data_IF_282644542147
#
_entry.id   IF_282644542147
#
_cell.length_a   1.000
_cell.length_b   1.000
_cell.length_c   1.000
_cell.angle_alpha   90.00
_cell.angle_beta   90.00
_cell.angle_gamma   90.00
#
_symmetry.space_group_name_H-M   'P 1'
#
loop_
_entity.id
_entity.type
_entity.pdbx_description
1 polymer ?
#
# COMPACT_ATOMS: atom_id res chain seq x y z
N UNK A 1 -18.68 -23.88 17.41
CA UNK A 1 -17.77 -24.76 18.81
C UNK A 1 -16.37 -24.47 18.56
N UNK A 2 -15.65 -24.01 17.13
CA UNK A 2 -13.98 -23.94 17.96
C UNK A 2 -13.16 -23.32 18.65
N UNK A 3 -13.85 -22.14 18.41
CA UNK A 3 -12.87 -21.17 19.44
C UNK A 3 -13.09 -21.25 20.38
N UNK A 4 -14.68 -22.06 21.17
CA UNK A 4 -14.67 -21.81 22.39
C UNK A 4 -14.30 -23.09 23.15
N UNK A 5 -14.06 -24.13 22.27
CA UNK A 5 -13.33 -25.44 22.84
C UNK A 5 -11.72 -24.99 23.29
N UNK A 6 -11.15 -24.14 22.10
CA UNK A 6 -9.46 -23.56 22.24
C UNK A 6 -9.67 -22.49 23.14
N UNK A 7 -10.60 -22.04 24.18
CA UNK A 7 -10.69 -20.90 24.96
C UNK A 7 -10.23 -19.56 24.06
N UNK A 8 -10.36 -19.29 23.00
CA UNK A 8 -10.43 -18.18 22.48
C UNK A 8 -11.52 -17.44 22.04
N UNK A 9 -11.67 -16.01 22.80
CA UNK A 9 -12.54 -15.19 22.67
C UNK A 9 -12.68 -14.15 22.02
N UNK A 10 -13.72 -13.82 20.74
CA UNK A 10 -13.43 -12.29 20.09
C UNK A 10 -14.02 -11.27 21.39
N UNK A 11 -13.16 -10.03 21.00
CA UNK A 11 -13.83 -9.29 21.03
C UNK A 11 -14.81 -8.45 20.20
N UNK A 12 -16.68 -8.29 21.25
CA UNK A 12 -17.31 -8.78 20.23
C UNK A 12 -17.79 -6.77 19.68
N UNK A 13 -17.39 -5.89 20.38
CA UNK A 13 -17.33 -4.45 20.07
C UNK A 13 -15.84 -4.34 18.73
N UNK A 14 -15.42 -5.39 18.34
CA UNK A 14 -14.52 -5.82 17.23
C UNK A 14 -14.79 -6.54 15.44
N UNK A 15 -16.27 -7.02 16.12
CA UNK A 15 -16.90 -8.19 15.26
C UNK A 15 -17.59 -7.39 14.24
N UNK A 16 -17.48 -7.34 13.36
CA UNK A 16 -18.52 -6.98 12.45
C UNK A 16 -19.23 -8.44 11.20
N UNK A 17 -20.58 -8.33 11.42
CA UNK A 17 -21.46 -9.33 10.75
C UNK A 17 -22.50 -9.10 9.83
N UNK A 18 -22.86 -9.64 8.56
CA UNK A 18 -24.04 -9.78 8.13
C UNK A 18 -23.34 -8.62 6.71
N UNK A 19 -22.04 -8.19 6.61
CA UNK A 19 -21.90 -6.70 6.21
C UNK A 19 -21.70 -7.06 4.63
N UNK A 20 -21.88 -6.42 3.68
CA UNK A 20 -21.88 -6.26 2.05
C UNK A 20 -20.56 -6.06 1.87
N UNK A 21 -19.90 -5.57 2.88
CA UNK A 21 -18.40 -4.59 2.91
C UNK A 21 -17.97 -4.47 4.00
N UNK A 22 -16.54 -5.14 4.48
CA UNK A 22 -15.81 -5.26 5.37
C UNK A 22 -14.46 -4.98 5.08
N UNK A 23 -13.60 -4.09 6.12
CA UNK A 23 -12.12 -3.79 6.03
C UNK A 23 -11.75 -4.70 7.09
N UNK A 24 -10.70 -5.12 6.32
CA UNK A 24 -9.78 -6.19 6.69
C UNK A 24 -8.17 -5.57 6.13
N UNK A 25 -7.41 -5.78 7.15
CA UNK A 25 -5.60 -5.55 6.65
C UNK A 25 -5.46 -4.78 5.77
N UNK A 26 -6.45 -3.32 5.92
CA UNK A 26 -5.91 -2.33 4.59
C UNK A 26 -6.95 -2.65 3.20
N UNK A 27 -6.96 -3.66 3.21
CA UNK A 27 -8.56 -3.81 2.27
C UNK A 27 -9.84 -3.72 2.49
N UNK A 28 -10.57 -3.60 1.57
CA UNK A 28 -11.80 -3.53 1.62
C UNK A 28 -12.31 -4.71 1.17
N UNK A 29 -13.16 -5.93 1.33
CA UNK A 29 -13.37 -6.80 0.55
C UNK A 29 -14.65 -7.29 0.72
N UNK A 30 -15.23 -7.06 -0.84
CA UNK A 30 -17.09 -7.05 -1.04
C UNK A 30 -16.90 -7.79 -2.51
N UNK A 31 -18.21 -8.22 -2.40
CA UNK A 31 -18.82 -8.68 -3.77
C UNK A 31 -18.35 -8.60 -4.92
N UNK A 32 -17.82 -7.68 -5.17
CA UNK A 32 -17.33 -7.01 -6.32
C UNK A 32 -15.62 -7.79 -6.29
N UNK A 33 -15.25 -7.64 -5.09
CA UNK A 33 -13.57 -8.40 -4.66
C UNK A 33 -12.82 -7.70 -3.65
N UNK A 34 -11.44 -7.67 -4.02
CA UNK A 34 -10.70 -6.48 -3.12
C UNK A 34 -10.31 -5.90 -3.27
N UNK A 35 -10.55 -4.93 -3.19
CA UNK A 35 -9.78 -3.25 -3.50
C UNK A 35 -8.87 -2.69 -1.87
N UNK A 36 -8.07 -1.38 -2.19
CA UNK A 36 -7.33 -0.53 -1.25
C UNK A 36 -8.30 -0.04 -0.50
N UNK A 37 -7.86 -0.08 1.28
CA UNK A 37 -9.13 0.52 2.30
C UNK A 37 -8.48 2.43 1.62
N UNK A 38 -9.56 3.15 1.41
CA UNK A 38 -9.30 4.81 1.17
C UNK A 38 -8.76 5.18 2.25
N UNK A 39 -9.08 4.97 3.34
CA UNK A 39 -7.88 5.25 4.62
C UNK A 39 -5.88 5.47 4.23
N UNK A 40 -6.12 4.45 3.76
CA UNK A 40 -4.48 3.79 3.45
C UNK A 40 -4.11 4.39 1.78
N UNK A 41 -4.95 4.89 0.84
CA UNK A 41 -4.86 5.54 -0.08
C UNK A 41 -4.24 6.66 -0.10
N UNK A 42 -4.80 7.50 1.02
CA UNK A 42 -4.99 8.83 1.56
C UNK A 42 -3.36 9.25 2.07
N UNK A 43 -2.71 8.22 3.13
CA UNK A 43 -1.61 8.28 3.80
C UNK A 43 -0.31 7.77 2.04
N UNK A 44 -0.78 7.41 1.50
CA UNK A 44 0.03 7.55 0.19
C UNK A 44 -0.07 9.07 -0.89
N UNK A 45 -1.16 9.34 -0.87
CA UNK A 45 -1.01 10.67 -1.60
C UNK A 45 -0.17 11.92 -0.71
N UNK A 46 -0.36 11.68 0.64
CA UNK A 46 0.22 13.09 1.24
C UNK A 46 1.54 12.58 1.79
N UNK A 47 2.27 11.62 1.20
CA UNK A 47 3.61 11.04 1.49
C UNK A 47 4.63 12.01 1.12
N UNK A 48 5.31 12.46 1.83
CA UNK A 48 6.48 13.51 1.41
C UNK A 48 7.55 12.91 0.89
N UNK A 49 7.97 13.84 -0.01
CA UNK A 49 8.93 13.43 -1.28
C UNK A 49 10.04 12.62 -0.49
N UNK A 50 10.63 11.59 -0.19
CA UNK A 50 12.05 10.86 0.15
C UNK A 50 12.72 11.68 -0.02
N UNK A 51 13.46 12.07 1.58
CA UNK A 51 14.53 12.94 1.22
C UNK A 51 16.21 11.74 1.96
N UNK A 52 15.89 10.23 2.11
CA UNK A 52 16.44 9.90 2.71
C UNK A 52 16.62 7.88 2.13
N UNK A 53 17.01 7.35 2.17
CA UNK A 53 17.10 5.70 1.69
C UNK A 53 16.66 5.35 2.62
N UNK A 54 16.25 5.50 3.81
CA UNK A 54 15.28 5.51 4.77
C UNK A 54 13.81 5.48 4.16
N UNK A 55 13.57 6.18 3.64
CA UNK A 55 11.68 6.94 3.65
C UNK A 55 11.58 6.11 2.34
N UNK A 56 12.69 6.18 1.16
CA UNK A 56 12.52 5.70 0.23
C UNK A 56 12.28 4.23 0.46
N UNK A 57 12.80 3.34 1.50
CA UNK A 57 12.53 1.83 1.18
C UNK A 57 11.27 1.78 2.17
N UNK A 58 11.22 2.70 3.08
CA UNK A 58 9.46 2.64 4.17
C UNK A 58 8.19 2.94 2.65
N UNK A 59 8.48 4.00 1.68
CA UNK A 59 7.46 4.13 1.02
C UNK A 59 7.28 2.70 -0.35
N UNK A 60 8.30 2.60 -0.77
CA UNK A 60 8.41 0.99 -1.30
C UNK A 60 7.60 -0.16 -1.29
N UNK A 61 8.30 -0.23 0.71
CA UNK A 61 7.55 -1.12 1.00
C UNK A 61 5.96 -0.54 1.31
N UNK A 62 5.58 0.25 1.82
CA UNK A 62 4.22 0.33 1.74
C UNK A 62 3.99 0.21 0.34
N UNK A 63 4.18 0.89 -0.70
CA UNK A 63 3.70 0.48 -1.96
C UNK A 63 3.51 -0.77 -2.94
N UNK A 64 4.86 -1.47 -2.38
CA UNK A 64 4.74 -2.62 -2.50
C UNK A 64 3.50 -3.91 -2.00
N UNK A 65 3.15 -3.55 -0.98
CA UNK A 65 2.23 -4.10 -0.52
C UNK A 65 0.52 -3.95 -1.25
N UNK A 66 0.49 -3.01 -2.17
CA UNK A 66 -0.31 -2.68 -2.70
C UNK A 66 -0.18 -2.67 -4.16
N UNK A 67 0.85 -3.53 -4.67
CA UNK A 67 1.15 -4.04 -5.98
C UNK A 67 0.73 -4.51 -7.06
N UNK A 68 -0.59 -5.37 -6.67
CA UNK A 68 -1.16 -5.92 -7.48
C UNK A 68 -2.11 -4.97 -7.77
N UNK A 69 -2.56 -3.55 -7.09
CA UNK A 69 -3.63 -3.02 -7.84
C UNK A 69 -2.88 -2.35 -8.87
N UNK A 70 -2.00 -1.55 -8.96
CA UNK A 70 -0.73 -1.05 -10.30
C UNK A 70 -0.04 -1.53 -11.15
N UNK A 71 -0.68 -1.58 -12.11
CA UNK A 71 -0.48 -1.93 -13.53
C UNK A 71 1.33 -1.66 -13.42
N UNK A 72 2.08 -2.74 -14.37
CA UNK A 72 3.71 -1.79 -14.40
C UNK A 72 4.39 -1.81 -13.51
N UNK A 73 4.05 -1.78 -12.37
CA UNK A 73 4.64 -1.70 -11.13
C UNK A 73 6.03 -1.70 -10.65
N UNK A 74 6.98 -2.94 -11.36
CA UNK A 74 8.07 -2.62 -11.40
C UNK A 74 9.13 -1.59 -12.26
N UNK A 75 8.19 -1.82 -13.16
CA UNK A 75 8.72 -0.11 -14.21
C UNK A 75 8.46 1.01 -13.42
N UNK A 76 7.56 1.25 -12.90
CA UNK A 76 7.42 2.32 -12.32
C UNK A 76 8.57 2.75 -11.38
N UNK A 77 8.69 2.10 -10.31
CA UNK A 77 9.65 1.95 -9.26
C UNK A 77 11.40 1.54 -9.18
N UNK A 78 11.21 1.45 -10.81
CA UNK A 78 12.73 0.96 -10.75
C UNK A 78 13.88 2.46 -11.00
N UNK A 79 13.84 3.44 -11.03
CA UNK A 79 13.93 4.51 -10.61
C UNK A 79 14.51 4.80 -9.31
N UNK A 80 13.42 4.83 -8.52
CA UNK A 80 13.56 4.87 -6.59
C UNK A 80 14.30 3.71 -6.52
N UNK A 81 13.73 2.20 -6.75
CA UNK A 81 15.08 0.92 -6.81
C UNK A 81 16.24 1.42 -6.59
N UNK A 82 16.54 1.71 -8.07
CA UNK A 82 17.82 2.01 -7.92
C UNK A 82 18.83 3.02 -6.46
N UNK A 83 18.14 3.76 -6.19
CA UNK A 83 18.28 4.82 -5.16
C UNK A 83 19.09 3.78 -3.90
N UNK A 84 17.85 2.45 -3.23
CA UNK A 84 18.24 1.79 -2.63
C UNK A 84 19.08 0.93 -2.21
N UNK A 85 19.82 1.02 -3.65
CA UNK A 85 21.16 -0.21 -3.67
C UNK A 85 22.58 0.44 -2.85
N UNK A 86 23.22 -1.01 -2.63
CA UNK A 86 24.32 -0.33 -1.92
C UNK A 86 25.73 0.52 -2.84
N UNK A 87 26.33 1.79 -2.37
CA UNK A 87 27.42 2.22 -3.68
C UNK A 87 26.93 2.84 -4.13
N UNK A 88 25.41 3.58 -4.11
CA UNK A 88 25.06 4.19 -5.12
C UNK A 88 24.26 5.71 -4.30
N UNK A 89 25.12 6.84 -5.04
CA UNK A 89 24.54 8.24 -4.12
C UNK A 89 23.28 8.87 -4.17
N UNK A 90 22.57 9.30 -2.95
CA UNK A 90 21.03 9.53 -2.95
C UNK A 90 21.03 10.74 -3.67
N UNK A 91 20.44 10.19 -4.96
CA UNK A 91 20.50 11.65 -5.74
C UNK A 91 19.21 11.69 -6.23
N UNK A 92 17.79 12.44 -5.69
CA UNK A 92 16.63 12.38 -6.07
C UNK A 92 16.04 13.13 -7.65
N UNK A 93 16.28 12.41 -8.67
CA UNK A 93 16.16 12.35 -9.73
C UNK A 93 14.93 13.26 -9.99
N UNK A 94 15.01 13.55 -11.23
CA UNK A 94 13.20 14.40 -11.74
C UNK A 94 12.50 13.09 -12.77
N UNK A 95 13.59 12.32 -12.96
CA UNK A 95 12.56 10.30 -12.97
C UNK A 95 12.27 10.14 -12.09
N UNK A 96 12.76 10.23 -10.55
CA UNK A 96 12.54 9.85 -9.24
C UNK A 96 10.86 10.20 -8.73
N UNK A 97 10.99 11.82 -9.15
CA UNK A 97 9.70 12.56 -8.80
C UNK A 97 8.92 12.45 -9.66
N UNK A 98 9.19 12.01 -11.24
CA UNK A 98 7.79 11.84 -11.98
C UNK A 98 7.60 9.87 -11.52
N UNK A 99 8.35 9.17 -11.41
CA UNK A 99 7.94 7.74 -11.09
C UNK A 99 7.31 7.92 -9.49
N UNK A 100 7.61 8.68 -8.33
CA UNK A 100 7.19 8.99 -7.44
C UNK A 100 5.29 9.32 -7.87
N UNK A 101 5.08 10.69 -8.41
CA UNK A 101 3.81 10.76 -8.74
C UNK A 101 2.73 9.86 -9.70
N UNK A 102 3.30 9.43 -10.32
CA UNK A 102 2.88 8.71 -11.22
C UNK A 102 2.42 7.18 -10.20
N UNK A 103 3.49 6.80 -9.43
CA UNK A 103 2.50 5.92 -8.52
C UNK A 103 1.71 6.05 -7.54
N UNK A 104 2.29 7.49 -6.92
CA UNK A 104 0.93 7.96 -6.09
C UNK A 104 -0.55 7.96 -6.87
N UNK A 105 -1.01 8.71 -7.81
CA UNK A 105 -1.70 8.66 -8.93
C UNK A 105 -2.39 7.12 -9.32
N UNK A 106 -1.70 6.36 -9.49
CA UNK A 106 -2.08 4.89 -9.62
C UNK A 106 -2.85 3.90 -8.41
N UNK A 107 -2.19 4.39 -7.47
CA UNK A 107 -2.72 3.70 -6.01
C UNK A 107 -4.06 4.34 -5.78
N UNK A 108 -4.09 5.82 -6.06
CA UNK A 108 -5.37 6.48 -6.01
C UNK A 108 -6.54 6.63 -7.17
N UNK A 109 -5.90 6.34 -8.19
CA UNK A 109 -7.39 5.90 -9.05
C UNK A 109 -7.88 4.82 -9.30
N UNK A 110 -8.72 4.46 -9.21
CA UNK A 110 -9.70 3.20 -8.95
C UNK A 110 -9.43 2.35 -10.14
N UNK A 111 -8.66 1.55 -10.87
CA UNK A 111 -8.87 0.99 -11.93
C UNK A 111 -9.88 -0.23 -11.61
N UNK A 112 -10.81 -0.20 -11.65
CA UNK A 112 -11.86 -1.59 -11.11
C UNK A 112 -13.33 -1.11 -11.50
#
# INVERSE_FOLDING_TARGET
MTLRMHKLYAKFSKCEFWLSEVKFLGHVISDKGISVDPSKINVVIDWPTPETLTDIRSFLGLAGYYRRFVKDFSKIIASMTKLTKKDVPFNWSKECEDAFTLLKMRLTTHQY
#
